data_IF_418959659669
#
_entry.id   IF_418959659669
#
_cell.length_a   1.000
_cell.length_b   1.000
_cell.length_c   1.000
_cell.angle_alpha   90.00
_cell.angle_beta   90.00
_cell.angle_gamma   90.00
#
_symmetry.space_group_name_H-M   'P 1'
#
loop_
_entity.id
_entity.type
_entity.pdbx_description
1 polymer ?
#
# COMPACT_ATOMS: atom_id res chain seq x y z
N UNK A 1 -21.23 34.42 10.45
CA UNK A 1 -21.70 33.22 11.10
C UNK A 1 -21.81 32.19 9.48
N UNK A 2 -22.19 32.43 9.03
CA UNK A 2 -22.20 31.38 7.24
C UNK A 2 -20.28 31.34 6.89
N UNK A 3 -19.38 31.52 7.64
CA UNK A 3 -18.05 31.60 6.89
C UNK A 3 -17.80 29.93 7.51
N UNK A 4 -18.47 30.22 9.09
CA UNK A 4 -17.74 29.10 10.08
C UNK A 4 -18.67 27.74 9.57
N UNK A 5 -20.18 27.94 9.73
CA UNK A 5 -20.75 26.77 9.21
C UNK A 5 -20.36 25.92 7.96
N UNK A 6 -19.78 26.82 7.02
CA UNK A 6 -19.15 26.70 5.63
C UNK A 6 -18.05 25.56 5.75
N UNK A 7 -16.99 26.40 6.59
CA UNK A 7 -15.92 25.64 7.17
C UNK A 7 -16.46 24.63 7.66
N UNK A 8 -16.98 24.07 8.44
CA UNK A 8 -18.08 23.16 9.57
C UNK A 8 -17.99 22.11 8.97
N UNK A 9 -19.03 22.56 8.28
CA UNK A 9 -19.88 21.64 6.60
C UNK A 9 -18.37 20.65 5.77
N UNK A 10 -17.50 21.37 5.84
CA UNK A 10 -16.49 21.47 4.96
C UNK A 10 -15.69 19.98 5.61
N UNK A 11 -15.63 20.43 6.76
CA UNK A 11 -14.69 19.16 7.42
C UNK A 11 -15.35 18.35 8.23
N UNK A 12 -16.60 18.75 8.21
CA UNK A 12 -17.61 16.93 8.79
C UNK A 12 -17.77 16.32 6.86
N UNK A 13 -17.66 16.92 6.15
CA UNK A 13 -17.44 16.26 4.93
C UNK A 13 -16.08 15.60 4.03
N UNK A 14 -15.32 16.21 5.10
CA UNK A 14 -13.96 15.73 4.98
C UNK A 14 -13.67 13.94 6.51
N UNK A 15 -14.31 14.21 7.28
CA UNK A 15 -14.14 13.33 8.17
C UNK A 15 -15.51 12.09 7.79
N UNK A 16 -16.27 12.30 6.72
CA UNK A 16 -17.59 11.19 6.69
C UNK A 16 -16.80 10.55 4.92
N UNK A 17 -15.90 11.36 4.61
CA UNK A 17 -15.30 10.50 3.17
C UNK A 17 -14.55 9.03 3.76
N UNK A 18 -14.62 8.36 2.77
CA UNK A 18 -14.30 7.46 2.56
C UNK A 18 -13.00 7.27 2.89
N UNK A 19 -12.19 8.51 2.38
CA UNK A 19 -10.45 8.40 2.96
C UNK A 19 -10.33 8.91 4.29
N UNK A 20 -11.42 8.97 4.73
CA UNK A 20 -11.12 9.60 6.54
C UNK A 20 -11.99 8.17 7.44
N UNK A 21 -12.63 7.21 6.57
CA UNK A 21 -13.46 5.93 7.17
C UNK A 21 -11.98 5.07 7.79
N UNK A 22 -12.38 4.76 9.20
CA UNK A 22 -11.68 3.41 9.47
C UNK A 22 -11.40 2.48 8.82
N UNK A 23 -10.47 2.09 8.16
CA UNK A 23 -10.29 1.06 7.00
C UNK A 23 -9.50 -0.62 7.71
N UNK A 24 -9.83 -1.64 8.02
CA UNK A 24 -9.42 -2.47 8.84
C UNK A 24 -7.73 -2.84 8.18
N UNK A 25 -6.73 -2.52 8.99
CA UNK A 25 -5.39 -2.54 8.94
C UNK A 25 -4.74 -3.77 8.31
N UNK A 26 -5.18 -4.77 8.27
CA UNK A 26 -4.87 -6.26 7.71
C UNK A 26 -6.41 -6.80 7.49
N UNK A 27 -6.25 -7.07 5.95
CA UNK A 27 -7.36 -7.87 5.51
C UNK A 27 -6.63 -8.89 4.43
N UNK A 28 -5.70 -9.27 4.44
CA UNK A 28 -4.67 -10.25 3.55
C UNK A 28 -5.28 -11.67 4.13
N UNK A 29 -5.31 -12.98 3.26
CA UNK A 29 -5.07 -14.01 3.67
C UNK A 29 -3.16 -14.31 4.24
N UNK A 30 -3.44 -15.23 4.75
CA UNK A 30 -1.84 -15.67 5.36
C UNK A 30 -0.95 -15.56 4.58
N UNK A 31 -0.71 -15.59 3.14
CA UNK A 31 0.04 -15.89 2.48
C UNK A 31 1.01 -14.32 2.08
N UNK A 32 2.22 -15.31 1.35
CA UNK A 32 2.90 -13.45 1.30
C UNK A 32 3.00 -12.27 -0.16
N UNK A 33 2.49 -13.50 -1.05
CA UNK A 33 1.73 -12.63 -2.22
C UNK A 33 0.56 -11.70 -1.82
N UNK A 34 -0.70 -12.26 -1.14
CA UNK A 34 -1.63 -12.02 -0.84
C UNK A 34 -1.39 -10.41 0.26
N UNK A 35 -0.07 -10.44 2.01
CA UNK A 35 0.04 -9.22 2.35
C UNK A 35 0.86 -8.31 1.47
N UNK A 36 1.59 -8.58 0.46
CA UNK A 36 2.27 -7.73 -0.52
C UNK A 36 1.12 -6.86 -1.61
N UNK A 37 -0.07 -7.58 -1.51
CA UNK A 37 -1.03 -7.06 -2.96
C UNK A 37 -1.69 -6.30 -1.72
N UNK A 38 -1.91 -6.49 -0.61
CA UNK A 38 -2.57 -5.38 0.40
C UNK A 38 -1.77 -4.15 0.49
N UNK A 39 -0.60 -4.18 1.15
CA UNK A 39 0.53 -3.41 0.94
C UNK A 39 -0.05 -2.53 -0.60
N UNK A 40 0.47 -2.78 -2.02
CA UNK A 40 0.14 -2.38 -3.03
C UNK A 40 -0.88 -1.55 -3.15
N UNK A 41 -2.04 -2.40 -2.76
CA UNK A 41 -3.61 -1.53 -3.84
C UNK A 41 -4.22 -1.56 -2.23
N UNK A 42 -3.62 -1.15 -1.06
CA UNK A 42 -4.22 -0.82 -0.02
C UNK A 42 -3.94 0.78 0.33
N UNK A 43 -4.08 1.13 1.87
CA UNK A 43 -4.05 2.62 1.91
C UNK A 43 -2.22 2.59 1.96
N UNK A 44 -2.09 3.94 1.19
CA UNK A 44 -0.21 4.24 0.59
C UNK A 44 0.55 4.34 1.33
N UNK A 45 0.00 4.69 2.87
CA UNK A 45 1.00 4.80 3.90
C UNK A 45 1.67 3.57 4.87
N UNK A 46 0.43 2.40 4.08
CA UNK A 46 1.05 1.05 4.74
C UNK A 46 2.76 0.57 4.13
N UNK A 47 2.45 0.50 3.25
CA UNK A 47 3.51 -0.12 2.42
C UNK A 47 5.07 1.10 3.04
N UNK A 48 4.80 2.36 2.82
CA UNK A 48 5.59 3.06 3.28
C UNK A 48 6.45 2.80 4.80
N UNK A 49 5.13 2.10 5.90
CA UNK A 49 5.17 2.31 7.29
C UNK A 49 5.86 0.70 7.62
N UNK A 50 5.15 -0.55 6.74
CA UNK A 50 5.89 -1.77 6.10
C UNK A 50 7.41 -2.17 5.65
N UNK A 51 7.60 -1.50 4.69
CA UNK A 51 8.54 -1.75 3.93
C UNK A 51 9.49 -0.09 3.69
N UNK A 52 9.49 0.66 4.09
CA UNK A 52 10.24 1.94 4.53
C UNK A 52 10.39 2.65 3.13
N UNK A 53 9.39 2.07 2.31
CA UNK A 53 9.68 2.66 0.54
C UNK A 53 8.37 3.16 0.01
N UNK A 54 8.25 4.41 -0.54
CA UNK A 54 6.81 4.49 -1.32
C UNK A 54 6.30 3.90 -2.31
N UNK A 55 5.03 3.01 -2.66
CA UNK A 55 4.90 2.87 -3.34
C UNK A 55 5.46 2.92 -4.98
N UNK A 56 5.43 3.96 -5.46
CA UNK A 56 5.97 4.11 -6.52
C UNK A 56 7.35 3.77 -6.57
N UNK A 57 8.19 3.43 -5.96
CA UNK A 57 9.84 3.36 -5.39
C UNK A 57 9.90 1.92 -5.68
N UNK A 58 8.64 1.44 -4.63
CA UNK A 58 8.66 -0.24 -4.64
C UNK A 58 8.82 -0.99 -6.34
N UNK A 59 7.43 0.17 -6.90
CA UNK A 59 6.99 -0.32 -8.18
C UNK A 59 8.84 -0.70 -8.98
N UNK A 60 9.27 0.80 -9.40
CA UNK A 60 10.25 0.70 -9.83
C UNK A 60 11.37 0.05 -9.60
N UNK A 61 11.99 -0.48 -8.51
CA UNK A 61 12.48 -1.46 -8.32
C UNK A 61 12.11 -2.92 -8.73
N UNK A 62 10.84 -3.48 -8.51
CA UNK A 62 10.50 -4.67 -9.22
C UNK A 62 10.63 -4.21 -10.75
N UNK A 63 10.10 -3.34 -11.70
CA UNK A 63 10.47 -3.01 -12.63
C UNK A 63 12.11 -3.40 -13.03
N UNK A 64 12.85 -2.90 -12.43
CA UNK A 64 13.94 -2.81 -11.84
C UNK A 64 14.79 -4.02 -12.09
N UNK A 65 14.21 -5.11 -10.99
CA UNK A 65 14.81 -6.06 -10.83
C UNK A 65 14.26 -7.41 -12.30
N UNK A 66 13.42 -7.28 -12.78
CA UNK A 66 12.50 -7.84 -13.91
C UNK A 66 13.33 -7.58 -15.01
N UNK A 67 13.91 -6.53 -15.20
CA UNK A 67 14.62 -5.81 -16.19
C UNK A 67 16.34 -6.39 -16.23
N UNK A 68 16.91 -6.62 -15.17
CA UNK A 68 17.89 -7.28 -14.63
C UNK A 68 18.08 -8.56 -14.95
N UNK A 69 16.51 -9.48 -14.90
CA UNK A 69 16.31 -11.06 -15.17
C UNK A 69 15.82 -11.76 -14.07
N UNK A 70 16.08 -11.01 -12.78
CA UNK A 70 15.19 -11.70 -11.84
C UNK A 70 13.89 -12.07 -12.18
N UNK A 71 13.65 -13.04 -11.61
CA UNK A 71 11.95 -13.61 -11.94
C UNK A 71 11.79 -14.40 -10.79
N UNK A 72 10.81 -15.32 -10.99
CA UNK A 72 9.55 -15.88 -9.85
C UNK A 72 10.39 -17.23 -9.44
N UNK A 73 10.44 -17.54 -8.12
CA UNK A 73 10.92 -18.72 -7.55
C UNK A 73 10.14 -19.70 -8.19
N UNK A 74 10.73 -20.72 -8.48
CA UNK A 74 10.01 -22.02 -8.91
C UNK A 74 8.84 -22.73 -7.95
N UNK A 75 9.03 -22.19 -6.87
CA UNK A 75 7.72 -22.18 -5.82
C UNK A 75 6.53 -21.13 -5.55
N UNK A 76 6.59 -20.53 -6.27
CA UNK A 76 5.56 -19.52 -6.56
C UNK A 76 5.64 -18.34 -5.82
N UNK A 77 7.07 -18.03 -5.35
CA UNK A 77 7.70 -17.05 -4.74
C UNK A 77 7.68 -15.61 -5.63
N UNK A 78 7.15 -14.59 -6.02
CA UNK A 78 6.78 -13.69 -6.93
C UNK A 78 8.08 -12.53 -6.66
N UNK A 79 8.60 -12.03 -7.07
CA UNK A 79 9.61 -10.83 -7.77
C UNK A 79 9.16 -9.48 -6.77
N UNK A 80 8.39 -9.73 -6.39
CA UNK A 80 7.62 -8.91 -5.59
C UNK A 80 7.49 -9.29 -4.31
N UNK A 81 7.01 -10.64 -3.76
CA UNK A 81 7.11 -11.04 -2.86
C UNK A 81 8.57 -11.25 -2.42
N UNK A 82 9.56 -11.29 -3.20
CA UNK A 82 11.17 -11.63 -3.00
C UNK A 82 11.50 -10.30 -1.93
N UNK A 83 10.90 -9.07 -3.51
CA UNK A 83 11.76 -7.67 -2.43
C UNK A 83 10.85 -7.42 -1.58
N UNK A 84 9.72 -7.52 -1.01
CA UNK A 84 8.91 -7.29 0.25
C UNK A 84 9.60 -8.02 0.82
N UNK A 85 10.17 -9.11 1.43
CA UNK A 85 11.09 -10.08 2.03
C UNK A 85 12.41 -9.46 2.43
N UNK A 86 12.97 -8.73 1.25
CA UNK A 86 13.77 -8.31 1.70
C UNK A 86 14.23 -6.89 2.60
N UNK A 87 13.01 -6.28 2.40
CA UNK A 87 12.40 -4.76 2.81
C UNK A 87 12.11 -4.44 4.01
N UNK A 88 11.73 -5.94 4.39
CA UNK A 88 10.86 -5.38 5.90
C UNK A 88 11.72 -6.70 6.49
#
# INVERSE_FOLDING_TARGET
AANVANYASLVAAFYGSESYTKQPYHTSALSGIAWVNELIHGHPKRIYTELGVRLHVFICHVITLRQMGYADLQKGVTVEEQLAIFLY
#
